data_IF_812838574039
#
_entry.id   IF_812838574039
#
_cell.length_a   1.000
_cell.length_b   1.000
_cell.length_c   1.000
_cell.angle_alpha   90.00
_cell.angle_beta   90.00
_cell.angle_gamma   90.00
#
_symmetry.space_group_name_H-M   'P 1'
#
loop_
_entity.id
_entity.type
_entity.pdbx_description
1 polymer ?
#
# COMPACT_ATOMS: atom_id res chain seq x y z
N UNK A 1 10.35 2.97 -13.33
CA UNK A 1 9.83 2.67 -12.32
C UNK A 1 9.15 1.66 -12.56
N UNK A 2 9.29 0.39 -11.93
CA UNK A 2 9.34 -1.25 -12.41
C UNK A 2 7.79 -0.79 -12.02
N UNK A 3 6.86 -1.67 -13.45
CA UNK A 3 5.59 -2.14 -12.86
C UNK A 3 5.07 -2.65 -11.86
N UNK A 4 5.86 -3.48 -11.41
CA UNK A 4 5.93 -4.26 -10.06
C UNK A 4 5.98 -3.65 -8.90
N UNK A 5 6.78 -2.42 -9.25
CA UNK A 5 6.53 -1.51 -7.57
C UNK A 5 5.23 -1.39 -7.83
N UNK A 6 4.10 -0.44 -8.72
CA UNK A 6 2.74 0.01 -9.05
C UNK A 6 1.95 -0.90 -8.13
N UNK A 7 2.15 -2.63 -8.22
CA UNK A 7 1.74 -3.68 -8.03
C UNK A 7 1.81 -3.81 -6.67
N UNK A 8 2.82 -3.56 -6.34
CA UNK A 8 3.46 -3.72 -4.49
C UNK A 8 3.19 -2.22 -4.44
N UNK A 9 2.31 -1.58 -4.64
CA UNK A 9 1.79 0.06 -4.04
C UNK A 9 0.24 -0.13 -4.02
N UNK A 10 -0.48 -0.79 -5.21
CA UNK A 10 -1.61 -1.00 -4.96
C UNK A 10 -1.72 -2.46 -4.14
N UNK A 11 -0.85 -3.02 -3.72
CA UNK A 11 -1.20 -3.91 -2.34
C UNK A 11 -1.02 -3.81 -1.11
N UNK A 12 -0.41 -2.42 -1.01
CA UNK A 12 -0.59 -2.23 0.71
C UNK A 12 -1.96 -2.27 1.07
N UNK A 13 -2.84 -1.85 0.99
CA UNK A 13 -4.26 -2.62 1.52
C UNK A 13 -4.36 -4.18 2.03
N UNK A 14 -3.95 -4.95 1.33
CA UNK A 14 -3.78 -6.35 1.22
C UNK A 14 -2.67 -6.80 2.44
N UNK A 15 -1.12 -6.15 2.24
CA UNK A 15 -0.21 -6.23 3.25
C UNK A 15 -0.75 -6.27 4.85
N UNK A 16 -1.96 -4.86 4.91
CA UNK A 16 -2.36 -4.18 6.24
C UNK A 16 -3.05 -5.02 6.63
N UNK A 17 -4.17 -5.34 5.87
CA UNK A 17 -5.71 -6.70 5.92
C UNK A 17 -4.48 -8.01 6.67
N UNK A 18 -3.37 -8.38 6.53
CA UNK A 18 -2.78 -9.31 6.39
C UNK A 18 -2.00 -9.21 7.91
N UNK A 19 -1.24 -7.89 8.32
CA UNK A 19 -1.09 -7.40 9.14
C UNK A 19 -2.09 -7.24 10.72
N UNK A 20 -3.28 -7.00 10.34
CA UNK A 20 -4.57 -7.49 11.24
C UNK A 20 -4.89 -8.83 11.18
N UNK A 21 -4.66 -9.94 10.83
CA UNK A 21 -5.24 -10.77 10.49
C UNK A 21 -3.78 -11.99 11.44
N UNK A 22 -2.66 -11.48 11.23
CA UNK A 22 -1.11 -11.84 12.10
C UNK A 22 -1.37 -11.38 13.38
N UNK A 23 -1.38 -10.44 13.92
CA UNK A 23 -1.48 -9.72 15.09
C UNK A 23 -2.62 -9.87 16.18
N UNK A 24 -3.97 -10.31 15.41
CA UNK A 24 -4.97 -10.68 16.52
C UNK A 24 -5.16 -11.74 16.67
N UNK A 25 -5.17 -12.52 17.81
CA UNK A 25 -5.31 -13.96 17.75
C UNK A 25 -6.75 -14.25 18.14
N UNK A 26 -7.82 -13.69 17.89
CA UNK A 26 -9.18 -13.53 18.05
C UNK A 26 -9.65 -13.49 17.02
N UNK A 27 -8.54 -12.84 15.82
CA UNK A 27 -9.17 -12.90 13.78
C UNK A 27 -9.02 -14.45 13.74
N UNK A 28 -7.29 -14.82 14.45
CA UNK A 28 -7.23 -15.96 13.81
C UNK A 28 -7.97 -16.91 14.22
N UNK A 29 -8.60 -17.18 15.56
CA UNK A 29 -9.61 -18.12 15.79
C UNK A 29 -10.90 -18.13 15.39
N UNK A 30 -11.16 -17.01 14.99
CA UNK A 30 -12.68 -16.71 14.22
C UNK A 30 -12.84 -17.26 13.06
N UNK A 31 -11.74 -16.66 11.89
CA UNK A 31 -10.74 -17.48 10.74
C UNK A 31 -10.91 -19.08 10.91
N UNK A 32 -10.14 -19.25 11.51
CA UNK A 32 -10.36 -20.92 11.65
C UNK A 32 -11.89 -21.52 12.43
N UNK A 33 -12.45 -20.80 13.08
CA UNK A 33 -13.81 -21.17 12.97
C UNK A 33 -14.41 -21.66 11.91
N UNK A 34 -14.77 -20.29 11.40
CA UNK A 34 -15.27 -20.10 9.91
C UNK A 34 -15.45 -21.41 8.92
N UNK A 35 -13.30 -21.12 8.92
CA UNK A 35 -13.06 -22.55 8.21
C UNK A 35 -13.20 -23.74 7.97
N UNK A 36 -13.19 -23.75 9.39
CA UNK A 36 -13.79 -25.25 9.94
C UNK A 36 -15.26 -25.71 9.87
N UNK A 37 -15.55 -24.90 10.20
CA UNK A 37 -17.45 -25.18 10.03
C UNK A 37 -17.66 -24.84 8.18
N UNK A 38 -17.02 -24.12 7.37
CA UNK A 38 -17.58 -24.31 6.05
C UNK A 38 -16.96 -25.38 5.55
N UNK A 39 -15.90 -26.49 5.84
CA UNK A 39 -15.57 -27.02 5.30
C UNK A 39 -16.68 -28.85 5.75
N UNK A 40 -17.79 -28.29 6.74
CA UNK A 40 -18.31 -29.31 6.86
C UNK A 40 -19.84 -29.57 6.03
N UNK A 41 -19.74 -28.24 5.26
CA UNK A 41 -20.82 -27.60 4.80
C UNK A 41 -21.12 -27.71 2.71
N UNK A 42 -19.73 -28.66 2.24
CA UNK A 42 -19.66 -28.56 0.81
C UNK A 42 -20.60 -29.46 0.33
N UNK A 43 -21.88 -29.61 -0.05
CA UNK A 43 -21.92 -30.66 -1.29
C UNK A 43 -21.86 -30.50 -2.65
N UNK A 44 -21.26 -31.29 -3.40
CA UNK A 44 -20.39 -31.57 -4.81
C UNK A 44 -20.98 -31.17 -6.18
N UNK A 45 -21.26 -30.16 -6.61
CA UNK A 45 -21.95 -30.04 -7.76
C UNK A 45 -20.77 -28.75 -9.05
N UNK A 46 -20.24 -29.40 -10.19
CA UNK A 46 -19.00 -28.90 -10.57
C UNK A 46 -19.87 -28.49 -12.02
N UNK A 47 -20.11 -27.22 -12.51
CA UNK A 47 -19.95 -26.23 -13.15
C UNK A 47 -19.36 -25.85 -14.04
N UNK A 48 -19.11 -25.55 -15.05
CA UNK A 48 -17.95 -25.04 -16.03
C UNK A 48 -18.70 -23.73 -16.51
N UNK A 49 -18.06 -22.44 -15.96
CA UNK A 49 -18.04 -21.35 -16.56
C UNK A 49 -17.07 -20.15 -16.23
N UNK A 50 -16.07 -20.17 -17.28
CA UNK A 50 -14.68 -19.30 -17.13
C UNK A 50 -14.79 -18.11 -18.54
N UNK A 51 -15.31 -17.53 -18.67
CA UNK A 51 -15.36 -16.23 -19.03
C UNK A 51 -15.78 -14.69 -18.34
N UNK A 52 -16.53 -15.19 -17.33
CA UNK A 52 -17.08 -13.96 -17.12
C UNK A 52 -16.53 -14.04 -15.40
N UNK A 53 -15.15 -13.93 -15.11
CA UNK A 53 -14.26 -14.25 -13.97
C UNK A 53 -13.61 -12.64 -14.06
N UNK A 54 -13.30 -11.99 -15.06
CA UNK A 54 -12.26 -10.44 -14.93
C UNK A 54 -13.18 -9.70 -13.84
N UNK A 55 -14.08 -9.28 -14.41
CA UNK A 55 -15.54 -8.11 -13.55
C UNK A 55 -15.80 -8.49 -12.55
N UNK A 56 -16.14 -9.69 -12.03
CA UNK A 56 -16.10 -10.59 -10.59
C UNK A 56 -15.69 -10.70 -9.63
N UNK A 57 -14.37 -10.28 -10.35
CA UNK A 57 -12.95 -10.29 -9.38
C UNK A 57 -12.74 -8.87 -9.09
N UNK A 58 -13.02 -7.84 -9.29
CA UNK A 58 -12.86 -6.45 -9.23
C UNK A 58 -13.91 -6.07 -8.04
N UNK A 59 -15.25 -6.51 -7.91
CA UNK A 59 -16.12 -6.44 -7.25
C UNK A 59 -15.88 -7.19 -6.24
N UNK A 60 -15.66 -8.37 -5.98
CA UNK A 60 -15.44 -9.47 -5.14
C UNK A 60 -13.89 -8.69 -3.92
N UNK A 61 -12.99 -8.16 -4.55
CA UNK A 61 -11.92 -7.67 -3.82
C UNK A 61 -12.48 -6.37 -3.18
N UNK A 62 -13.25 -5.36 -3.86
CA UNK A 62 -14.21 -4.66 -2.85
C UNK A 62 -15.36 -4.73 -2.21
N UNK A 63 -15.68 -6.03 -2.26
CA UNK A 63 -16.56 -6.54 -0.90
C UNK A 63 -15.29 -6.95 0.30
N UNK A 64 -14.47 -7.62 0.07
CA UNK A 64 -13.12 -7.95 0.96
C UNK A 64 -13.00 -6.86 1.56
N UNK A 65 -12.47 -5.90 1.45
CA UNK A 65 -12.28 -3.97 2.63
C UNK A 65 -13.23 -3.92 3.27
N UNK A 66 -14.57 -3.85 2.77
CA UNK A 66 -16.09 -3.72 3.69
C UNK A 66 -15.84 -4.72 4.05
N UNK A 67 -16.07 -5.86 4.33
CA UNK A 67 -15.92 -6.94 5.16
C UNK A 67 -15.11 -7.30 6.34
N UNK A 68 -14.26 -6.06 5.99
CA UNK A 68 -13.10 -6.33 7.00
C UNK A 68 -13.29 -5.49 8.38
N UNK A 69 -13.37 -3.93 7.56
CA UNK A 69 -13.99 -2.86 8.51
C UNK A 69 -14.78 -3.25 9.20
N UNK A 70 -15.92 -3.97 8.68
CA UNK A 70 -16.95 -4.80 9.44
C UNK A 70 -16.61 -5.49 10.41
N UNK A 71 -15.60 -6.66 10.21
CA UNK A 71 -15.30 -7.43 11.23
C UNK A 71 -14.17 -6.59 12.66
N UNK A 72 -13.74 -5.43 11.75
CA UNK A 72 -12.91 -4.61 13.23
C UNK A 72 -14.10 -4.08 13.72
N UNK A 73 -15.05 -3.45 13.40
CA UNK A 73 -16.32 -3.13 14.29
C UNK A 73 -17.22 -3.52 14.72
N UNK A 74 -17.49 -5.19 14.44
CA UNK A 74 -18.55 -6.15 15.65
C UNK A 74 -17.27 -6.74 16.35
N UNK A 75 -15.89 -6.73 16.22
CA UNK A 75 -15.20 -7.34 17.55
C UNK A 75 -15.46 -7.15 19.02
N UNK A 76 -15.95 -7.70 19.12
CA UNK A 76 -16.35 -7.50 20.96
C UNK A 76 -15.60 -7.39 21.76
N UNK A 77 -14.05 -7.76 22.09
CA UNK A 77 -12.83 -8.34 22.82
C UNK A 77 -12.82 -6.97 23.72
N UNK A 78 -13.03 -6.71 25.19
CA UNK A 78 -12.87 -5.67 25.82
C UNK A 78 -11.19 -5.15 25.65
N UNK A 79 -10.30 -6.38 25.90
CA UNK A 79 -8.59 -5.96 25.89
C UNK A 79 -8.23 -5.21 25.00
N UNK A 80 -9.10 -4.71 23.60
CA UNK A 80 -8.23 -4.43 22.61
C UNK A 80 -8.32 -3.02 21.91
N UNK A 81 -9.87 -2.44 23.02
CA UNK A 81 -10.20 -1.42 22.35
C UNK A 81 -9.63 -0.35 21.67
N UNK A 82 -8.46 0.29 22.51
CA UNK A 82 -7.45 0.85 21.88
C UNK A 82 -6.84 0.60 20.17
N UNK A 83 -6.60 -0.79 20.57
CA UNK A 83 -5.83 -1.46 19.16
C UNK A 83 -6.39 -1.13 18.39
N UNK A 84 -7.92 -1.68 18.26
CA UNK A 84 -9.24 -1.60 17.16
C UNK A 84 -9.04 -0.07 16.97
N UNK A 85 -9.19 0.57 17.27
CA UNK A 85 -9.65 2.06 16.89
C UNK A 85 -8.43 2.63 15.91
N UNK A 86 -7.07 2.68 16.61
CA UNK A 86 -6.24 2.66 15.72
C UNK A 86 -5.91 1.58 14.44
N UNK A 87 -6.27 0.33 13.90
CA UNK A 87 -6.51 -0.55 13.32
C UNK A 87 -7.70 0.05 12.40
N UNK A 88 -8.72 0.28 12.74
CA UNK A 88 -9.82 1.10 12.17
C UNK A 88 -9.63 1.86 10.82
N UNK A 89 -8.57 3.35 12.17
CA UNK A 89 -7.87 4.33 11.22
C UNK A 89 -7.05 3.99 10.36
N UNK A 90 -6.15 3.25 10.47
CA UNK A 90 -5.51 2.65 9.48
C UNK A 90 -6.12 2.22 8.07
N UNK A 91 -7.07 1.32 8.60
CA UNK A 91 -7.98 1.08 7.04
C UNK A 91 -8.57 1.73 6.49
N UNK A 92 -9.43 2.81 6.61
CA UNK A 92 -10.09 3.72 6.83
C UNK A 92 -9.34 4.54 5.66
N UNK A 93 -8.17 5.40 6.23
CA UNK A 93 -6.74 6.10 5.42
C UNK A 93 -6.43 5.05 4.45
N UNK A 94 -6.15 3.80 4.18
CA UNK A 94 -5.70 3.07 3.48
C UNK A 94 -7.14 2.94 1.87
N UNK A 95 -8.25 2.93 2.65
CA UNK A 95 -9.14 3.01 1.90
C UNK A 95 -9.63 4.19 0.74
N UNK A 96 -9.27 5.16 2.22
CA UNK A 96 -9.11 6.62 1.44
C UNK A 96 -8.09 6.60 0.25
N UNK A 97 -6.97 6.30 0.39
CA UNK A 97 -6.01 6.12 -0.57
C UNK A 97 -6.40 5.74 -1.72
N UNK A 98 -6.93 4.63 -1.75
CA UNK A 98 -6.78 3.62 -2.74
C UNK A 98 -8.23 4.49 -3.85
N UNK A 99 -9.08 4.88 -3.07
CA UNK A 99 -10.12 5.45 -3.87
C UNK A 99 -9.64 7.43 -4.38
N UNK A 100 -8.62 7.51 -3.80
CA UNK A 100 -7.81 9.11 -4.29
C UNK A 100 -6.90 8.65 -5.39
N UNK A 101 -6.33 7.57 -5.64
CA UNK A 101 -5.76 7.21 -6.54
C UNK A 101 -6.49 6.82 -8.12
N UNK A 102 -7.47 6.35 -7.34
CA UNK A 102 -8.72 5.96 -8.51
C UNK A 102 -8.97 7.15 -9.86
N UNK A 103 -8.85 8.26 -9.32
CA UNK A 103 -9.10 9.12 -9.19
C UNK A 103 -8.41 10.27 -10.05
N UNK A 104 -7.39 9.69 -10.54
CA UNK A 104 -5.86 10.39 -11.05
C UNK A 104 -5.89 9.76 -12.42
N UNK A 105 -6.46 8.38 -12.65
CA UNK A 105 -5.53 7.40 -13.54
C UNK A 105 -4.33 8.05 -14.58
N UNK A 106 -3.22 7.80 -14.13
CA UNK A 106 -2.37 7.76 -15.11
C UNK A 106 -2.19 6.91 -16.29
N UNK A 107 -1.82 7.30 -17.63
CA UNK A 107 -1.45 6.22 -18.74
C UNK A 107 -0.17 5.99 -18.66
N UNK A 108 -0.01 4.86 -18.70
CA UNK A 108 1.69 4.69 -18.82
C UNK A 108 2.00 4.45 -20.05
N UNK A 109 2.87 4.82 -21.39
CA UNK A 109 3.67 4.39 -22.53
C UNK A 109 5.14 3.51 -22.24
N UNK A 110 5.14 2.67 -21.65
CA UNK A 110 6.38 1.86 -20.98
C UNK A 110 7.45 2.43 -22.18
N UNK A 111 6.57 1.70 -23.34
CA UNK A 111 7.90 1.74 -24.53
C UNK A 111 8.65 2.75 -24.73
N UNK A 112 8.00 4.34 -24.18
CA UNK A 112 8.62 5.17 -24.42
C UNK A 112 8.87 6.18 -23.09
N UNK A 113 8.63 5.57 -22.64
CA UNK A 113 9.49 5.95 -20.94
C UNK A 113 7.90 7.01 -20.05
N UNK A 114 6.97 7.21 -21.12
CA UNK A 114 6.13 8.50 -20.93
C UNK A 114 4.77 8.28 -20.55
N UNK A 115 4.98 9.15 -19.17
CA UNK A 115 4.10 9.13 -18.16
C UNK A 115 3.35 10.24 -18.38
N UNK A 116 1.17 10.01 -18.25
CA UNK A 116 0.83 11.55 -18.08
C UNK A 116 -0.80 10.76 -18.08
N UNK A 117 -1.13 12.17 -17.69
CA UNK A 117 -2.63 11.38 -17.05
C UNK A 117 -3.65 12.83 -17.94
N UNK A 118 -5.18 12.63 -18.14
CA UNK A 118 -5.92 13.42 -18.89
C UNK A 118 -6.94 13.23 -17.89
N UNK A 119 -7.06 13.62 -16.43
CA UNK A 119 -8.04 13.60 -15.55
C UNK A 119 -8.51 15.10 -14.91
N UNK A 120 -9.45 15.22 -14.27
CA UNK A 120 -10.33 16.57 -14.07
C UNK A 120 -8.96 16.42 -12.74
N UNK A 121 -8.66 16.31 -12.15
CA UNK A 121 -7.51 15.98 -11.11
C UNK A 121 -6.33 16.45 -12.01
N UNK A 122 -5.97 16.19 -12.84
CA UNK A 122 -4.76 16.29 -13.75
C UNK A 122 -4.70 17.87 -14.28
N UNK A 123 -5.30 18.41 -14.21
CA UNK A 123 -5.77 19.88 -14.73
C UNK A 123 -5.57 20.63 -13.34
N UNK A 124 -5.45 20.41 -12.23
CA UNK A 124 -4.93 21.07 -10.80
C UNK A 124 -4.04 20.31 -10.28
N UNK A 125 -3.76 19.54 -10.69
CA UNK A 125 -2.09 19.04 -10.30
C UNK A 125 -1.35 17.85 -10.93
N UNK A 126 -0.36 18.63 -11.29
CA UNK A 126 0.54 17.97 -12.84
C UNK A 126 1.06 16.70 -11.83
N UNK A 127 1.13 15.70 -12.87
CA UNK A 127 1.47 13.75 -12.79
C UNK A 127 2.73 14.40 -11.79
N UNK A 128 3.97 14.87 -11.97
CA UNK A 128 5.12 15.14 -11.70
C UNK A 128 4.59 15.20 -9.61
N UNK A 129 3.82 15.68 -9.57
CA UNK A 129 3.65 16.29 -8.26
C UNK A 129 2.60 15.71 -7.35
N UNK A 130 1.48 14.95 -8.47
CA UNK A 130 0.91 13.45 -8.11
C UNK A 130 1.77 12.44 -7.87
N UNK A 131 2.70 11.81 -8.94
CA UNK A 131 3.55 10.55 -8.36
C UNK A 131 4.82 10.99 -7.81
N UNK A 132 4.87 11.81 -7.09
CA UNK A 132 5.46 12.63 -5.98
C UNK A 132 4.78 12.38 -4.58
N UNK A 133 4.22 13.03 -4.29
CA UNK A 133 2.92 13.09 -3.43
C UNK A 133 2.31 11.65 -3.22
N UNK A 134 1.98 11.06 -4.01
CA UNK A 134 1.24 9.78 -4.13
C UNK A 134 2.38 8.63 -3.32
N UNK A 135 3.29 8.56 -4.12
CA UNK A 135 4.65 7.79 -3.81
C UNK A 135 4.89 8.13 -2.18
N UNK A 136 5.20 9.24 -1.65
CA UNK A 136 5.28 9.85 -0.49
C UNK A 136 4.25 9.47 0.77
N UNK A 137 2.81 9.65 0.06
CA UNK A 137 1.59 9.17 0.91
C UNK A 137 1.66 7.61 1.42
N UNK A 138 2.70 7.10 0.66
CA UNK A 138 2.49 5.86 0.43
C UNK A 138 3.29 4.61 1.05
N UNK A 139 4.66 4.91 1.02
CA UNK A 139 5.92 5.18 1.68
C UNK A 139 5.63 5.33 2.85
N UNK A 140 4.74 6.24 3.68
CA UNK A 140 4.50 6.68 4.84
C UNK A 140 3.51 5.85 4.95
N UNK A 141 2.52 5.47 4.65
CA UNK A 141 1.24 4.61 4.90
C UNK A 141 1.90 3.07 5.48
N UNK A 142 2.92 2.80 4.78
CA UNK A 142 3.88 1.59 4.45
C UNK A 142 4.68 1.54 5.72
N UNK A 143 5.72 2.72 5.84
CA UNK A 143 6.57 2.76 6.60
C UNK A 143 5.36 2.37 8.22
N UNK A 144 4.33 3.01 8.58
CA UNK A 144 3.49 2.84 9.37
C UNK A 144 2.73 1.56 9.69
N UNK A 145 2.34 1.02 8.67
CA UNK A 145 2.16 -0.43 8.86
C UNK A 145 3.08 -1.54 9.14
N UNK A 146 4.37 -1.05 8.82
CA UNK A 146 5.71 -1.77 9.14
C UNK A 146 5.81 -1.52 10.68
N UNK A 147 5.87 -0.38 11.41
CA UNK A 147 5.99 0.25 12.55
C UNK A 147 4.96 -0.38 13.26
N UNK A 148 3.54 -0.48 12.97
CA UNK A 148 2.38 -1.15 13.33
C UNK A 148 2.72 -2.44 13.93
N UNK A 149 3.15 -3.75 13.26
CA UNK A 149 3.47 -4.82 12.69
C UNK A 149 4.52 -5.07 13.92
N UNK A 150 5.30 -4.05 13.70
CA UNK A 150 6.41 -4.40 14.62
C UNK A 150 6.33 -4.06 16.08
N UNK A 151 5.87 -2.99 16.27
CA UNK A 151 5.02 -2.67 17.96
C UNK A 151 4.04 -3.71 18.44
N UNK A 152 3.66 -4.30 17.42
CA UNK A 152 2.59 -5.42 17.89
C UNK A 152 2.97 -6.81 18.08
N UNK A 153 4.05 -7.27 17.54
CA UNK A 153 5.18 -8.36 17.71
C UNK A 153 6.11 -8.06 18.50
N UNK A 154 6.43 -7.04 18.97
CA UNK A 154 7.52 -6.59 20.01
C UNK A 154 6.12 -6.62 21.57
N UNK A 155 5.63 -6.20 21.18
CA UNK A 155 4.61 -5.62 22.55
C UNK A 155 4.09 -7.06 23.29
N UNK A 156 3.55 -8.46 21.97
CA UNK A 156 3.09 -9.25 22.60
C UNK A 156 4.21 -10.32 22.91
N UNK A 157 5.78 -10.21 22.26
CA UNK A 157 7.11 -10.98 22.77
C UNK A 157 7.58 -10.42 24.43
N UNK A 158 6.95 -9.02 24.21
CA UNK A 158 7.78 -8.36 25.60
C UNK A 158 6.55 -8.94 26.60
N UNK A 159 5.59 -9.22 26.66
CA UNK A 159 4.60 -9.68 27.36
C UNK A 159 4.95 -11.90 27.68
N UNK A 160 5.68 -12.01 26.85
CA UNK A 160 5.86 -13.50 26.94
C UNK A 160 7.05 -14.27 27.20
N UNK A 161 8.23 -13.23 26.89
CA UNK A 161 9.08 -13.80 27.23
C UNK A 161 9.90 -12.72 28.26
N UNK A 162 10.81 -13.79 29.36
CA UNK A 162 11.16 -13.34 30.61
C UNK A 162 12.79 -11.87 30.50
N UNK A 163 12.51 -11.33 31.19
CA UNK A 163 12.89 -10.15 31.98
C UNK A 163 14.79 -10.25 30.97
N UNK A 164 15.33 -11.16 30.87
CA UNK A 164 16.70 -11.54 30.99
C UNK A 164 17.06 -11.46 29.71
N UNK A 165 16.20 -11.45 28.73
CA UNK A 165 16.90 -11.23 27.04
C UNK A 165 17.38 -9.77 26.87
N UNK A 166 18.25 -9.98 26.25
CA UNK A 166 19.59 -8.19 25.66
C UNK A 166 18.43 -7.28 24.56
N UNK A 167 17.29 -8.04 24.67
CA UNK A 167 16.02 -7.37 23.28
C UNK A 167 14.83 -7.15 24.31
N UNK A 168 14.59 -6.79 25.21
CA UNK A 168 14.05 -6.30 26.06
C UNK A 168 14.00 -4.91 26.90
N UNK A 169 13.72 -4.00 25.41
CA UNK A 169 13.07 -2.43 25.98
C UNK A 169 11.81 -2.53 27.03
N UNK A 170 12.25 -1.83 27.83
CA UNK A 170 10.86 -1.47 28.68
C UNK A 170 10.80 0.14 29.04
N UNK A 171 9.88 0.54 29.02
CA UNK A 171 9.61 2.16 29.54
C UNK A 171 10.05 3.18 28.73
N UNK A 172 10.46 4.01 29.18
CA UNK A 172 11.80 4.77 27.73
C UNK A 172 12.35 4.39 27.18
N UNK A 173 13.07 3.61 27.21
CA UNK A 173 13.76 2.79 25.65
C UNK A 173 13.20 2.86 25.01
N UNK A 174 12.21 2.06 24.96
CA UNK A 174 10.86 1.78 24.01
C UNK A 174 10.16 2.97 22.99
N UNK A 175 9.96 4.16 24.19
CA UNK A 175 9.74 4.94 23.35
C UNK A 175 10.88 5.64 22.30
N UNK A 176 11.77 5.53 22.91
CA UNK A 176 13.17 6.08 22.04
C UNK A 176 13.34 5.51 21.02
N UNK A 177 13.18 4.01 20.83
CA UNK A 177 12.82 3.54 19.41
C UNK A 177 12.15 3.53 18.56
N UNK A 178 11.15 3.57 19.28
CA UNK A 178 9.96 3.96 17.74
C UNK A 178 10.18 5.39 17.65
N UNK A 179 10.47 6.83 18.29
CA UNK A 179 10.75 7.72 17.91
C UNK A 179 12.29 7.87 17.10
N UNK A 180 13.31 6.67 17.10
CA UNK A 180 14.44 6.72 16.51
C UNK A 180 13.77 5.79 14.73
N UNK A 181 13.38 5.13 14.84
CA UNK A 181 12.56 4.51 14.02
C UNK A 181 11.75 5.37 12.86
N UNK A 182 10.98 5.96 13.49
CA UNK A 182 10.13 7.34 13.06
C UNK A 182 10.80 8.22 12.04
N UNK A 183 12.25 8.34 12.92
CA UNK A 183 12.99 10.18 12.06
C UNK A 183 13.64 9.11 11.44
N UNK A 184 14.39 7.74 11.35
CA UNK A 184 14.57 6.96 10.15
C UNK A 184 14.14 6.57 9.00
N UNK A 185 12.37 6.47 8.96
CA UNK A 185 11.02 6.54 7.54
C UNK A 185 11.44 7.71 7.35
N UNK A 186 11.13 8.94 8.60
CA UNK A 186 11.42 10.33 7.35
C UNK A 186 12.05 10.24 6.53
N UNK A 187 13.32 10.51 7.43
CA UNK A 187 14.71 11.09 6.65
C UNK A 187 15.04 9.89 5.61
N UNK A 188 14.76 8.53 5.65
CA UNK A 188 14.77 7.64 4.15
C UNK A 188 13.84 8.21 3.03
N UNK A 189 12.30 8.29 3.57
CA UNK A 189 11.50 8.97 2.69
C UNK A 189 11.82 10.33 2.21
N UNK A 190 12.55 11.10 2.79
CA UNK A 190 12.56 12.62 2.30
C UNK A 190 13.87 12.85 0.94
N UNK A 191 14.32 11.50 1.86
CA UNK A 191 15.81 11.44 0.67
C UNK A 191 15.42 10.72 -0.61
N UNK A 192 14.71 9.68 -0.72
CA UNK A 192 14.06 9.30 -1.72
C UNK A 192 13.15 10.43 -2.84
N UNK A 193 12.29 10.75 -1.99
CA UNK A 193 11.24 11.87 -2.88
C UNK A 193 12.56 13.44 -3.68
N UNK A 194 13.59 13.65 -2.44
CA UNK A 194 14.47 14.36 -3.19
C UNK A 194 15.21 13.87 -4.31
N UNK A 195 15.47 12.72 -4.43
CA UNK A 195 16.42 11.94 -5.61
C UNK A 195 15.19 11.56 -6.94
N UNK A 196 14.19 11.39 -6.32
CA UNK A 196 13.13 11.38 -7.23
C UNK A 196 12.75 12.20 -7.86
N UNK A 197 12.69 13.75 -7.46
CA UNK A 197 12.09 15.19 -7.62
C UNK A 197 13.83 15.35 -8.65
N UNK A 198 14.71 14.95 -8.01
CA UNK A 198 15.62 15.53 -9.10
C UNK A 198 16.04 14.53 -10.68
N UNK A 199 15.38 13.36 -10.76
CA UNK A 199 15.70 13.00 -11.97
C UNK A 199 14.87 13.50 -12.92
N UNK A 200 13.25 13.79 -12.28
CA UNK A 200 12.40 14.17 -13.43
C UNK A 200 13.07 15.48 -13.83
N UNK A 201 13.39 16.48 -13.31
CA UNK A 201 13.91 17.52 -13.78
C UNK A 201 14.90 17.13 -14.52
N UNK A 202 15.76 16.08 -14.39
CA UNK A 202 17.05 15.94 -15.47
C UNK A 202 16.71 15.33 -16.69
N UNK A 203 15.71 14.60 -16.50
CA UNK A 203 14.53 13.82 -17.62
C UNK A 203 14.05 15.09 -18.81
N UNK A 204 13.24 15.74 -18.13
CA UNK A 204 12.38 16.77 -18.86
C UNK A 204 13.24 17.08 -20.03
N UNK A 205 14.52 17.84 -20.31
CA UNK A 205 15.56 17.93 -21.51
C UNK A 205 15.85 17.21 -22.64
N UNK A 206 15.79 15.74 -21.93
CA UNK A 206 15.81 14.45 -22.50
C UNK A 206 14.72 14.19 -23.58
N UNK A 207 13.14 14.57 -23.60
CA UNK A 207 11.84 14.09 -24.07
C UNK A 207 12.45 14.41 -25.78
N UNK A 208 12.40 13.27 -26.32
CA UNK A 208 12.01 13.28 -27.89
C UNK A 208 11.19 14.13 -28.40
N UNK A 209 11.57 14.26 -30.14
CA UNK A 209 10.87 14.68 -30.94
C UNK A 209 9.50 14.25 -30.75
N UNK A 210 8.97 13.57 -31.09
CA UNK A 210 8.22 12.90 -31.67
C UNK A 210 6.97 12.60 -30.40
N UNK A 211 7.19 13.32 -28.77
CA UNK A 211 6.97 13.16 -27.77
C UNK A 211 6.64 14.70 -27.29
N UNK A 212 7.21 15.41 -27.86
CA UNK A 212 7.12 17.22 -27.50
C UNK A 212 5.50 17.42 -27.70
N UNK A 213 4.82 16.63 -27.83
CA UNK A 213 3.15 17.18 -27.89
C UNK A 213 2.64 17.16 -27.01
N UNK A 214 3.34 16.38 -26.19
CA UNK A 214 2.37 16.54 -24.45
C UNK A 214 2.95 17.27 -23.49
N UNK A 215 4.12 17.92 -24.25
CA UNK A 215 4.22 19.76 -23.57
C UNK A 215 2.61 20.28 -23.48
N UNK A 216 2.39 20.57 -24.54
CA UNK A 216 1.58 20.98 -25.07
C UNK A 216 -0.41 20.72 -24.80
N UNK A 217 -0.36 19.37 -24.26
CA UNK A 217 -1.51 19.09 -24.12
C UNK A 217 -1.80 18.53 -22.60
N UNK A 218 -0.67 18.09 -21.83
CA UNK A 218 -1.08 17.88 -20.31
C UNK A 218 0.57 17.65 -19.53
N UNK A 219 -0.10 17.23 -17.74
CA UNK A 219 0.98 17.35 -17.27
C UNK A 219 1.70 15.84 -17.92
N UNK A 220 2.79 15.87 -17.70
CA UNK A 220 3.20 14.44 -18.08
C UNK A 220 4.79 14.41 -17.00
N UNK A 221 5.84 12.99 -17.20
CA UNK A 221 6.69 12.26 -16.16
C UNK A 221 7.57 11.66 -17.83
N UNK A 222 8.50 12.26 -18.05
CA UNK A 222 8.85 11.46 -18.50
C UNK A 222 10.69 10.47 -18.21
N UNK A 223 10.68 9.64 -18.15
CA UNK A 223 11.99 8.46 -17.57
C UNK A 223 12.29 7.95 -18.81
N UNK A 224 13.92 8.21 -18.77
CA UNK A 224 14.50 7.85 -19.53
C UNK A 224 14.67 6.64 -19.73
N UNK A 225 14.41 5.70 -20.65
CA UNK A 225 14.40 3.99 -20.87
C UNK A 225 15.55 3.86 -20.69
N UNK A 226 16.36 2.68 -19.95
CA UNK A 226 17.92 1.92 -19.82
C UNK A 226 17.76 1.76 -21.51
N UNK A 227 18.99 2.34 -21.19
CA UNK A 227 19.67 1.86 -22.81
C UNK A 227 19.36 0.81 -23.41
N UNK A 228 19.57 -1.19 -22.22
CA UNK A 228 19.30 -2.25 -22.56
C UNK A 228 18.15 -2.28 -23.17
N UNK A 229 17.08 -1.52 -23.10
CA UNK A 229 15.36 -1.56 -23.68
C UNK A 229 15.44 -0.76 -24.89
N UNK A 230 16.43 -0.09 -25.33
CA UNK A 230 16.58 0.43 -26.84
C UNK A 230 16.64 -0.50 -27.45
N UNK A 231 17.86 -1.62 -27.08
CA UNK A 231 18.39 -2.26 -28.03
C UNK A 231 17.37 -4.27 -28.55
N UNK A 232 16.14 -3.88 -27.52
CA UNK A 232 15.54 -5.22 -27.11
C UNK A 232 14.33 -5.19 -28.60
N UNK A 233 14.41 -4.08 -29.39
CA UNK A 233 13.38 -4.04 -30.19
C UNK A 233 13.91 -3.76 -32.05
#
# INVERSE_FOLDING_TARGET
MSPLLWIIVTKHTFISSLTIIYCSPSYQRKIVAIITTSAVSVPTTISTASREKAHKVDTQAKLSHQSIIALIITDSDRRNKHYRKYICFVQISSLAFDTFSDFYAPIAQYHKGLFYADSSLANVMSVSKFLVSNYAIELMIMAEVILSFFACVYYRRSVVLPSYRLFNFSGWKRIVLYAFIEVYSITVIATELYFYRREMIVSEPLLPLDLQWVKNRTTFVFIVPDENVEYAN
#
